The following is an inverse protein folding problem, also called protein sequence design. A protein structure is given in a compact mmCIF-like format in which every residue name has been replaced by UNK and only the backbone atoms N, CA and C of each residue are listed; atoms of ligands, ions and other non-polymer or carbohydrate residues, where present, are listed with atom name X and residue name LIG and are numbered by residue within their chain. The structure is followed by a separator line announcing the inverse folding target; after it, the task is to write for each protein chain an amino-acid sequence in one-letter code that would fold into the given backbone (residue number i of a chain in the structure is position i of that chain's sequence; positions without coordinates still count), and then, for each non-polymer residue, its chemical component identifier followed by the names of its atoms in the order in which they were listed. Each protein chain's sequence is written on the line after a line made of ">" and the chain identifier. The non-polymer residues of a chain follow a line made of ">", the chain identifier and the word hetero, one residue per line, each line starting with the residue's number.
data_IF_674649286602
#
_entry.id   IF_674649286602
#
_cell.length_a   1.000
_cell.length_b   1.000
_cell.length_c   1.000
_cell.angle_alpha   90.00
_cell.angle_beta   90.00
_cell.angle_gamma   90.00
#
_symmetry.space_group_name_H-M   'P 1'
#
loop_
_entity.id
_entity.type
_entity.pdbx_description
1 polymer ?
#
# COMPACT_ATOMS: atom_id res chain seq x y z
N UNK A 1 33.32 10.63 -55.63
CA UNK A 1 31.47 11.29 -55.95
C UNK A 1 31.29 10.58 -54.70
N UNK A 2 31.58 10.89 -53.64
CA UNK A 2 30.93 9.74 -52.74
C UNK A 2 29.55 10.51 -52.34
N UNK A 3 28.73 9.28 -52.33
CA UNK A 3 27.23 9.16 -52.12
C UNK A 3 26.86 8.81 -50.59
N UNK A 4 27.10 9.74 -50.01
CA UNK A 4 26.00 9.83 -48.81
C UNK A 4 24.74 9.70 -48.73
N UNK A 5 24.16 8.41 -48.53
CA UNK A 5 22.24 8.88 -47.65
C UNK A 5 21.95 7.83 -47.13
N UNK A 6 20.77 7.86 -46.16
CA UNK A 6 20.26 7.37 -45.36
C UNK A 6 21.16 6.31 -43.87
N UNK A 7 20.74 7.22 -43.33
CA UNK A 7 19.23 7.40 -42.01
C UNK A 7 18.70 6.44 -41.59
N UNK A 8 19.66 5.88 -40.25
CA UNK A 8 19.85 5.05 -39.51
C UNK A 8 18.44 6.01 -38.85
N UNK A 9 17.13 5.80 -38.28
CA UNK A 9 15.88 6.37 -37.97
C UNK A 9 16.49 5.37 -36.56
N UNK A 10 17.06 5.96 -35.18
CA UNK A 10 16.71 5.68 -34.02
C UNK A 10 15.37 5.74 -33.30
N UNK A 11 15.02 4.39 -33.25
CA UNK A 11 13.75 4.25 -32.83
C UNK A 11 13.88 4.62 -31.30
N UNK A 12 13.56 5.92 -30.67
CA UNK A 12 13.83 6.13 -29.64
C UNK A 12 12.79 5.81 -28.51
N UNK A 13 12.98 4.55 -27.70
CA UNK A 13 11.81 3.97 -27.43
C UNK A 13 11.74 4.88 -25.52
N UNK A 14 12.51 5.83 -25.80
CA UNK A 14 12.30 6.94 -24.46
C UNK A 14 11.09 8.17 -24.21
N UNK A 15 9.75 7.26 -24.34
CA UNK A 15 8.97 8.78 -23.70
C UNK A 15 7.63 7.82 -23.00
N UNK A 16 7.49 7.13 -22.01
CA UNK A 16 6.70 7.17 -21.54
C UNK A 16 6.69 7.03 -19.77
N UNK A 17 7.42 7.37 -19.56
CA UNK A 17 7.89 7.48 -18.08
C UNK A 17 7.52 8.15 -16.95
N UNK A 18 6.95 9.51 -17.45
CA UNK A 18 6.79 10.56 -16.77
C UNK A 18 5.20 11.32 -16.40
N UNK A 19 4.07 9.98 -16.81
CA UNK A 19 2.33 10.58 -16.74
C UNK A 19 2.14 10.36 -15.52
N UNK A 20 2.64 9.48 -14.12
CA UNK A 20 2.29 8.73 -13.26
C UNK A 20 1.91 10.14 -12.07
N UNK A 21 3.16 11.32 -12.49
CA UNK A 21 3.07 12.41 -10.92
C UNK A 21 2.06 12.89 -11.33
N UNK A 22 0.87 13.57 -12.41
CA UNK A 22 0.13 14.13 -12.55
C UNK A 22 -1.23 13.31 -11.92
N UNK A 23 -1.06 12.31 -11.32
CA UNK A 23 -2.00 11.78 -10.41
C UNK A 23 -1.70 11.47 -8.60
N UNK A 24 -0.54 12.11 -8.58
CA UNK A 24 -0.43 12.16 -6.97
C UNK A 24 -0.72 13.57 -6.78
N UNK A 25 -0.76 14.68 -7.71
CA UNK A 25 -1.69 15.86 -7.56
C UNK A 25 -2.91 16.41 -7.59
N UNK A 26 -3.56 15.25 -7.86
CA UNK A 26 -5.06 15.53 -7.86
C UNK A 26 -5.73 15.32 -6.76
N UNK A 27 -5.20 15.39 -5.47
CA UNK A 27 -5.90 15.43 -4.13
C UNK A 27 -6.15 16.37 -3.73
N UNK A 28 -5.06 17.93 -4.20
CA UNK A 28 -5.57 19.15 -3.44
C UNK A 28 -6.17 19.93 -3.55
N UNK A 29 -7.54 19.56 -4.63
CA UNK A 29 -8.68 21.03 -5.15
C UNK A 29 -9.94 19.93 -4.88
N UNK A 30 -10.19 19.50 -3.36
CA UNK A 30 -11.35 19.22 -3.33
C UNK A 30 -11.60 19.20 -1.55
N UNK A 31 -11.35 19.62 -0.81
CA UNK A 31 -11.53 20.23 0.28
C UNK A 31 -12.08 21.92 0.96
N UNK A 32 -12.91 21.96 -0.33
CA UNK A 32 -14.40 22.62 -0.17
C UNK A 32 -15.69 22.63 -0.10
N UNK A 33 -16.25 22.50 1.38
CA UNK A 33 -17.22 22.61 1.83
C UNK A 33 -18.45 22.12 0.86
N UNK A 34 -19.02 20.86 1.20
CA UNK A 34 -20.56 20.40 1.23
C UNK A 34 -20.73 19.70 2.56
N UNK A 35 -21.45 20.74 3.01
CA UNK A 35 -22.25 19.70 4.31
C UNK A 35 -23.56 19.08 4.00
N UNK A 36 -23.04 17.59 4.30
CA UNK A 36 -24.09 16.66 4.16
C UNK A 36 -23.59 15.54 5.26
N UNK A 37 -24.72 15.60 6.23
CA UNK A 37 -24.98 14.28 7.64
C UNK A 37 -24.27 13.44 6.90
N UNK A 38 -24.08 12.04 7.84
CA UNK A 38 -23.16 11.38 7.29
C UNK A 38 -24.93 10.24 8.21
N UNK A 39 -25.39 9.30 7.15
CA UNK A 39 -26.11 8.61 7.57
C UNK A 39 -25.71 7.45 8.55
N UNK A 40 -27.14 7.33 9.55
CA UNK A 40 -26.33 6.50 10.88
C UNK A 40 -26.36 5.01 9.96
N UNK A 41 -25.47 4.53 10.84
CA UNK A 41 -24.90 2.57 10.20
C UNK A 41 -25.06 2.16 11.82
N UNK A 42 -25.74 1.71 12.51
CA UNK A 42 -26.16 1.50 14.00
C UNK A 42 -25.96 -0.40 13.84
N UNK A 43 -24.58 -1.01 13.89
CA UNK A 43 -24.29 -2.32 14.13
C UNK A 43 -23.15 -2.19 15.36
N UNK A 44 -23.38 -3.71 15.89
CA UNK A 44 -22.39 -3.59 17.22
C UNK A 44 -22.26 -3.15 18.44
N UNK A 45 -23.05 -3.46 19.54
CA UNK A 45 -23.76 -2.84 20.39
C UNK A 45 -23.76 -4.80 20.97
N UNK A 46 -23.16 -5.11 21.78
CA UNK A 46 -23.07 -5.90 23.47
C UNK A 46 -23.79 -7.12 23.06
N UNK A 47 -23.40 -8.62 23.21
CA UNK A 47 -23.68 -9.34 24.41
C UNK A 47 -22.34 -10.26 24.88
N UNK A 48 -22.30 -9.68 26.29
CA UNK A 48 -21.16 -10.32 26.92
C UNK A 48 -22.17 -11.32 28.09
N UNK A 49 -21.48 -12.28 28.12
CA UNK A 49 -22.43 -13.35 29.32
C UNK A 49 -22.78 -12.93 30.50
N UNK A 50 -23.52 -13.13 31.52
CA UNK A 50 -24.60 -12.83 32.75
C UNK A 50 -24.22 -14.62 33.28
N UNK A 51 -23.83 -13.94 34.55
CA UNK A 51 -23.40 -14.87 35.72
C UNK A 51 -23.09 -16.13 35.71
N UNK A 52 -23.06 -16.87 37.01
CA UNK A 52 -23.10 -16.40 38.28
C UNK A 52 -21.92 -16.11 39.48
N UNK A 53 -22.57 -15.43 40.74
CA UNK A 53 -22.10 -15.61 42.36
C UNK A 53 -23.32 -16.07 42.70
N UNK A 54 -23.49 -16.57 44.21
CA UNK A 54 -22.97 -16.33 45.44
C UNK A 54 -22.49 -16.80 46.05
N UNK A 55 -22.11 -16.36 47.51
CA UNK A 55 -22.09 -16.19 48.46
C UNK A 55 -20.99 -17.30 49.58
N UNK A 56 -20.67 -16.43 50.75
CA UNK A 56 -20.16 -16.99 52.11
C UNK A 56 -18.43 -16.96 52.52
N UNK A 57 -17.93 -16.81 53.36
CA UNK A 57 -17.08 -16.71 54.57
C UNK A 57 -15.72 -16.08 54.17
N UNK A 58 -14.53 -15.45 54.80
CA UNK A 58 -14.99 -15.69 56.59
C UNK A 58 -13.42 -14.44 56.73
N UNK A 59 -13.55 -13.64 57.59
CA UNK A 59 -13.35 -13.68 58.64
C UNK A 59 -11.64 -13.07 58.77
N UNK A 60 -11.17 -12.07 59.68
CA UNK A 60 -10.25 -11.51 60.40
C UNK A 60 -9.02 -10.79 60.20
N UNK A 61 -8.28 -9.75 60.63
CA UNK A 61 -7.26 -9.64 61.26
C UNK A 61 -6.66 -8.27 60.86
N UNK A 62 -6.15 -7.12 61.21
CA UNK A 62 -5.36 -5.89 61.10
C UNK A 62 -3.75 -6.62 61.45
N UNK A 63 -2.87 -5.99 61.01
CA UNK A 63 -1.60 -5.22 61.65
C UNK A 63 -1.21 -4.91 60.62
N UNK A 64 -0.65 -3.12 60.99
CA UNK A 64 0.01 -2.20 59.95
C UNK A 64 1.76 -2.66 60.45
N UNK A 65 2.52 -2.52 59.57
CA UNK A 65 3.49 -1.70 60.07
C UNK A 65 3.79 -0.53 59.53
N UNK A 66 4.30 0.71 60.11
CA UNK A 66 4.71 1.40 59.75
C UNK A 66 6.22 1.64 59.93
N UNK A 67 6.24 1.93 58.31
CA UNK A 67 7.65 2.48 58.02
C UNK A 67 8.39 4.08 57.30
N UNK A 68 8.39 4.84 58.20
CA UNK A 68 8.65 6.20 57.50
C UNK A 68 9.60 6.12 56.79
N UNK A 69 8.94 6.70 55.11
CA UNK A 69 10.00 7.24 54.63
C UNK A 69 9.75 8.62 55.02
N UNK A 70 11.23 9.43 55.68
CA UNK A 70 11.32 10.38 55.61
C UNK A 70 11.90 11.55 54.51
N UNK A 71 11.11 12.32 53.99
CA UNK A 71 11.33 13.47 53.11
C UNK A 71 12.80 13.79 53.24
N UNK A 72 13.71 13.72 52.64
CA UNK A 72 14.59 14.70 51.68
C UNK A 72 15.19 13.65 50.28
N UNK A 73 14.53 13.73 49.63
CA UNK A 73 14.85 13.37 48.02
C UNK A 73 13.99 13.98 47.22
N UNK A 74 13.53 15.47 47.62
CA UNK A 74 13.38 16.50 46.52
C UNK A 74 14.33 17.06 45.33
N UNK A 75 14.54 16.16 44.68
CA UNK A 75 14.62 16.68 43.27
C UNK A 75 15.25 15.73 42.21
N UNK A 76 14.36 15.67 41.56
CA UNK A 76 14.22 14.62 40.16
C UNK A 76 12.90 14.48 39.70
N UNK A 77 12.03 15.34 39.56
CA UNK A 77 10.63 15.40 38.58
C UNK A 77 10.52 16.87 37.60
N UNK A 78 10.51 16.66 36.39
CA UNK A 78 9.66 15.61 36.06
C UNK A 78 10.13 15.59 34.49
N UNK A 79 9.96 14.06 33.51
CA UNK A 79 9.46 14.28 32.41
C UNK A 79 9.14 12.88 32.30
N UNK A 80 7.28 13.02 31.64
CA UNK A 80 6.66 13.15 31.21
C UNK A 80 7.49 13.09 29.33
N UNK A 81 7.80 12.22 29.42
CA UNK A 81 8.30 11.51 28.00
C UNK A 81 7.22 11.60 27.14
N UNK A 82 6.83 13.46 26.81
CA UNK A 82 6.54 13.82 25.29
C UNK A 82 6.55 13.14 24.63
N UNK A 83 5.72 12.73 23.63
CA UNK A 83 6.31 11.61 22.34
C UNK A 83 7.23 12.82 21.72
N UNK A 84 8.48 12.54 21.66
CA UNK A 84 9.51 12.65 20.81
C UNK A 84 8.98 13.21 19.51
N UNK A 85 8.98 14.88 18.90
CA UNK A 85 8.40 15.18 17.60
C UNK A 85 10.08 15.21 16.96
N UNK A 86 10.17 14.18 16.14
CA UNK A 86 11.14 14.04 15.05
C UNK A 86 11.11 12.18 14.60
N UNK A 87 10.24 11.44 15.18
CA UNK A 87 10.01 10.30 14.49
C UNK A 87 9.04 10.15 13.52
N UNK A 88 9.06 10.17 12.33
CA UNK A 88 8.06 9.75 11.44
C UNK A 88 8.10 10.95 10.02
N UNK A 89 9.15 11.00 9.62
CA UNK A 89 9.31 11.69 8.59
C UNK A 89 9.91 10.93 7.30
N UNK A 90 10.68 9.86 7.37
CA UNK A 90 11.53 9.21 6.82
C UNK A 90 10.39 8.52 5.99
N UNK A 91 10.66 8.74 4.57
CA UNK A 91 10.05 7.97 3.35
C UNK A 91 10.07 6.93 3.71
N UNK A 92 8.94 6.26 3.60
CA UNK A 92 8.65 4.52 3.56
C UNK A 92 9.83 3.61 2.70
N UNK A 93 10.34 3.19 3.61
CA UNK A 93 10.97 2.00 2.60
C UNK A 93 11.01 1.40 1.31
N UNK A 94 10.55 1.71 0.50
CA UNK A 94 10.22 0.75 -0.84
C UNK A 94 10.96 0.22 -1.06
N UNK A 95 10.74 -1.38 -1.52
CA UNK A 95 11.79 -2.36 -1.18
C UNK A 95 11.99 -2.17 -3.05
N UNK A 96 13.10 -2.52 -4.16
CA UNK A 96 13.26 -2.44 -5.41
C UNK A 96 14.10 -3.48 -5.39
N UNK A 97 14.22 -4.07 -6.57
CA UNK A 97 15.13 -5.31 -7.06
C UNK A 97 16.18 -5.18 -7.89
N UNK A 98 17.02 -5.54 -7.51
CA UNK A 98 18.14 -5.72 -8.89
C UNK A 98 18.94 -7.08 -8.99
N UNK A 99 18.67 -7.79 -9.91
CA UNK A 99 18.08 -7.45 -10.84
C UNK A 99 16.55 -7.79 -10.79
N UNK A 100 15.48 -7.17 -11.56
CA UNK A 100 13.94 -7.66 -11.58
C UNK A 100 13.95 -8.70 -12.14
N UNK A 101 13.00 -9.43 -11.38
CA UNK A 101 12.48 -10.72 -11.71
C UNK A 101 12.19 -11.07 -13.24
N UNK A 102 11.26 -9.76 -13.66
CA UNK A 102 10.99 -9.88 -15.66
C UNK A 102 11.85 -8.54 -15.91
N UNK A 103 12.42 -8.89 -17.49
CA UNK A 103 12.39 -7.54 -17.85
C UNK A 103 11.14 -6.96 -18.25
N UNK A 104 11.24 -5.23 -18.30
CA UNK A 104 10.01 -4.12 -18.09
C UNK A 104 9.39 -5.07 -19.73
N UNK A 105 10.24 -4.62 -20.64
CA UNK A 105 9.74 -5.13 -21.67
C UNK A 105 8.53 -6.08 -21.92
N UNK A 106 9.00 -7.45 -21.25
CA UNK A 106 8.45 -8.53 -21.82
C UNK A 106 6.93 -8.22 -20.81
N UNK A 107 7.16 -7.52 -18.95
CA UNK A 107 6.58 -7.00 -18.16
C UNK A 107 5.15 -6.20 -18.89
N UNK A 108 5.39 -5.33 -19.30
CA UNK A 108 5.07 -4.28 -20.35
C UNK A 108 3.77 -5.36 -21.09
N UNK A 109 4.03 -5.91 -22.02
CA UNK A 109 3.72 -6.80 -22.84
C UNK A 109 2.53 -7.40 -22.60
N UNK A 110 3.10 -8.58 -21.45
CA UNK A 110 2.16 -9.49 -20.49
C UNK A 110 1.12 -8.60 -20.26
N UNK A 111 1.12 -7.70 -19.12
CA UNK A 111 0.43 -6.30 -18.90
C UNK A 111 -0.74 -5.98 -19.49
N UNK A 112 -0.49 -5.59 -20.98
CA UNK A 112 -0.83 -4.84 -22.34
C UNK A 112 -1.92 -5.43 -22.30
N UNK A 113 -1.44 -6.89 -22.71
CA UNK A 113 -2.65 -8.31 -23.27
C UNK A 113 -3.24 -8.88 -22.82
N UNK A 114 -2.77 -8.74 -21.30
CA UNK A 114 -3.88 -9.49 -20.19
C UNK A 114 -5.00 -8.13 -20.00
N UNK A 115 -4.79 -6.80 -20.14
CA UNK A 115 -5.78 -5.42 -20.20
C UNK A 115 -6.59 -5.43 -21.42
N UNK A 116 -6.00 -5.56 -22.40
CA UNK A 116 -7.53 -5.96 -23.78
C UNK A 116 -7.80 -7.06 -23.60
N UNK A 117 -7.05 -7.93 -23.09
CA UNK A 117 -8.27 -9.74 -22.79
C UNK A 117 -9.60 -9.03 -21.68
N UNK A 118 -8.57 -8.21 -20.73
CA UNK A 118 -10.55 -7.81 -19.30
C UNK A 118 -10.98 -6.82 -20.24
N UNK A 119 -10.44 -5.72 -21.27
CA UNK A 119 -11.39 -5.10 -21.99
C UNK A 119 -11.74 -5.21 -22.98
N UNK A 120 -12.03 -6.88 -23.08
CA UNK A 120 -12.79 -7.40 -24.26
C UNK A 120 -14.29 -6.80 -24.52
N UNK A 121 -14.51 -6.36 -25.65
CA UNK A 121 -15.74 -5.99 -26.03
C UNK A 121 -16.24 -4.25 -25.55
N UNK A 122 -14.99 -4.18 -24.64
CA UNK A 122 -15.55 -2.40 -24.30
C UNK A 122 -14.78 -1.69 -24.88
N UNK A 123 -15.28 -0.39 -25.43
CA UNK A 123 -14.52 0.73 -25.86
C UNK A 123 -13.54 1.45 -25.14
N UNK A 124 -12.24 1.39 -25.47
CA UNK A 124 -11.29 2.09 -24.92
C UNK A 124 -10.44 2.77 -25.77
N UNK A 125 -9.44 4.08 -25.26
CA UNK A 125 -8.49 4.47 -26.47
C UNK A 125 -7.36 4.17 -25.58
N UNK A 126 -6.09 3.98 -26.95
CA UNK A 126 -4.96 3.07 -26.79
C UNK A 126 -3.97 4.01 -25.78
N UNK A 127 -4.03 5.03 -25.82
CA UNK A 127 -3.15 6.04 -24.87
C UNK A 127 -4.04 5.79 -23.27
N UNK A 128 -5.09 5.41 -23.26
CA UNK A 128 -5.33 4.94 -21.95
C UNK A 128 -4.54 3.72 -21.43
N UNK A 129 -4.51 2.87 -22.24
CA UNK A 129 -3.83 1.07 -21.91
C UNK A 129 -2.92 1.47 -21.70
N UNK A 130 -1.79 2.24 -22.28
CA UNK A 130 -0.42 2.71 -21.83
C UNK A 130 -0.42 2.94 -20.71
N UNK A 131 -0.80 4.34 -20.23
CA UNK A 131 -1.36 5.10 -19.02
C UNK A 131 -1.11 4.15 -17.88
N UNK A 132 -2.10 3.06 -17.90
CA UNK A 132 -2.77 2.35 -17.35
C UNK A 132 -1.37 1.19 -16.91
N UNK A 133 -1.02 0.45 -17.97
CA UNK A 133 0.11 -0.86 -17.71
C UNK A 133 1.38 0.31 -17.51
N UNK A 134 2.12 1.49 -17.50
CA UNK A 134 3.24 2.28 -17.35
C UNK A 134 2.98 2.07 -15.12
N UNK A 135 1.26 2.30 -15.29
CA UNK A 135 1.27 2.39 -13.78
C UNK A 135 1.35 0.79 -12.90
N UNK A 136 0.82 0.04 -13.65
CA UNK A 136 0.71 -1.02 -13.69
C UNK A 136 1.87 -1.55 -12.95
N UNK A 137 3.35 -1.43 -14.20
CA UNK A 137 4.37 -2.11 -13.91
C UNK A 137 5.27 -1.28 -12.70
N UNK A 138 5.04 -0.17 -12.27
CA UNK A 138 5.34 0.55 -11.07
C UNK A 138 4.87 -0.36 -9.94
N UNK A 139 3.74 -0.80 -9.71
CA UNK A 139 2.73 -1.50 -8.44
C UNK A 139 3.31 -2.78 -8.69
N UNK A 140 3.76 -3.34 -9.74
CA UNK A 140 3.85 -4.63 -9.87
C UNK A 140 5.46 -4.62 -9.31
N UNK A 141 6.54 -4.12 -9.68
CA UNK A 141 7.96 -3.52 -9.41
C UNK A 141 7.96 -4.08 -7.60
N UNK A 142 7.66 -2.75 -7.21
CA UNK A 142 7.35 -3.07 -5.92
C UNK A 142 6.56 -3.66 -5.09
N UNK A 143 5.74 -4.47 -5.28
CA UNK A 143 4.64 -5.42 -4.58
C UNK A 143 6.04 -6.80 -4.92
N UNK A 144 6.65 -7.27 -6.06
CA UNK A 144 7.37 -8.09 -5.90
C UNK A 144 8.47 -7.97 -5.28
N UNK A 145 9.28 -7.05 -5.38
CA UNK A 145 10.02 -6.36 -4.35
C UNK A 145 9.86 -7.06 -2.96
N UNK A 146 8.64 -6.50 -2.59
CA UNK A 146 8.38 -6.60 -0.81
C UNK A 146 7.73 -8.56 -0.62
N UNK A 147 7.69 -9.18 -1.75
CA UNK A 147 7.81 -10.70 -1.38
C UNK A 147 8.65 -11.11 -1.40
N UNK A 148 9.60 -10.59 -2.53
CA UNK A 148 11.37 -10.78 -1.95
C UNK A 148 11.74 -10.84 -0.48
N UNK A 149 11.30 -9.42 -0.17
CA UNK A 149 11.88 -9.11 1.58
C UNK A 149 10.99 -10.28 2.23
N UNK A 150 10.11 -10.99 1.90
CA UNK A 150 9.43 -11.83 2.55
C UNK A 150 9.82 -13.15 2.87
N UNK A 151 10.77 -13.52 1.74
CA UNK A 151 11.54 -14.78 2.20
C UNK A 151 10.56 -15.75 0.93
N UNK A 152 9.53 -14.93 -0.16
CA UNK A 152 9.20 -15.22 -1.27
C UNK A 152 10.04 -15.95 -2.33
N UNK A 153 10.48 -17.21 -2.48
CA UNK A 153 11.46 -17.29 -3.58
C UNK A 153 11.31 -17.19 -5.15
N UNK A 154 12.12 -16.26 -5.76
CA UNK A 154 12.01 -15.84 -6.95
C UNK A 154 10.86 -16.74 -8.09
N UNK A 155 11.11 -18.05 -7.46
CA UNK A 155 11.20 -19.14 -8.69
C UNK A 155 9.08 -19.40 -8.73
N UNK A 156 8.55 -19.15 -7.61
CA UNK A 156 7.22 -19.15 -6.99
C UNK A 156 6.64 -17.49 -7.44
N UNK A 157 7.38 -17.05 -7.29
CA UNK A 157 6.59 -15.67 -7.73
C UNK A 157 6.64 -15.83 -9.42
N UNK A 158 7.45 -16.17 -10.01
CA UNK A 158 7.16 -16.36 -11.52
C UNK A 158 6.55 -16.98 -11.88
N UNK A 159 5.94 -18.27 -10.99
CA UNK A 159 5.25 -19.60 -11.37
C UNK A 159 3.86 -19.10 -11.23
N UNK A 160 3.71 -18.01 -10.12
CA UNK A 160 1.90 -17.35 -9.57
C UNK A 160 2.00 -15.88 -10.15
N UNK A 161 2.77 -15.07 -11.16
CA UNK A 161 2.70 -13.96 -11.59
C UNK A 161 1.23 -13.63 -11.85
N UNK A 162 0.82 -14.80 -12.49
CA UNK A 162 -0.29 -14.32 -13.39
C UNK A 162 -1.42 -14.44 -12.56
N UNK A 163 -1.43 -15.65 -11.31
CA UNK A 163 -2.31 -15.45 -10.14
C UNK A 163 -1.85 -13.87 -9.46
N UNK A 164 -0.91 -13.70 -8.95
CA UNK A 164 -0.61 -12.08 -8.37
C UNK A 164 -1.19 -10.95 -8.75
N UNK A 165 -1.08 -10.74 -10.52
CA UNK A 165 -1.54 -9.86 -11.05
C UNK A 165 -3.11 -9.94 -11.01
N UNK A 166 -3.80 -11.41 -11.12
CA UNK A 166 -4.91 -11.01 -10.79
C UNK A 166 -5.63 -10.31 -9.38
N UNK A 167 -4.95 -10.73 -8.48
CA UNK A 167 -5.36 -10.39 -7.40
C UNK A 167 -4.98 -9.01 -6.95
N UNK A 168 -3.74 -8.53 -7.30
CA UNK A 168 -3.83 -6.74 -7.25
C UNK A 168 -4.33 -6.08 -8.73
N UNK A 169 -4.57 -6.00 -9.87
CA UNK A 169 -4.97 -5.67 -11.04
C UNK A 169 -6.33 -6.09 -11.42
N UNK A 170 -7.11 -6.76 -10.84
CA UNK A 170 -8.40 -7.87 -11.39
C UNK A 170 -8.77 -8.42 -10.53
N UNK A 171 -8.68 -7.77 -9.18
CA UNK A 171 -9.48 -8.37 -8.02
C UNK A 171 -10.66 -8.93 -7.77
N UNK A 172 -11.21 -8.45 -8.55
CA UNK A 172 -13.40 -8.99 -9.07
C UNK A 172 -13.33 -9.03 -10.06
N UNK A 173 -12.60 -9.59 -11.12
CA UNK A 173 -12.58 -10.22 -12.65
C UNK A 173 -12.51 -9.04 -13.45
N UNK A 174 -12.64 -7.70 -13.34
CA UNK A 174 -13.03 -7.11 -14.06
C UNK A 174 -11.56 -5.86 -13.73
N UNK A 175 -10.77 -5.02 -14.59
CA UNK A 175 -9.99 -4.30 -14.94
C UNK A 175 -10.44 -2.60 -13.71
N UNK A 176 -9.78 -2.72 -13.13
CA UNK A 176 -9.61 -1.60 -12.05
C UNK A 176 -9.90 0.03 -13.05
N UNK A 177 -10.48 0.96 -12.22
CA UNK A 177 -10.11 2.32 -13.27
C UNK A 177 -8.77 2.57 -12.88
N UNK A 178 -8.64 3.83 -13.60
CA UNK A 178 -7.07 4.26 -13.93
C UNK A 178 -6.61 5.17 -12.32
N UNK A 179 -8.16 6.04 -12.69
CA UNK A 179 -7.63 6.51 -11.06
C UNK A 179 -7.60 5.43 -9.63
N UNK A 180 -8.10 4.41 -9.91
CA UNK A 180 -7.75 3.38 -8.59
C UNK A 180 -6.26 3.02 -8.65
N UNK A 181 -6.03 2.64 -9.95
CA UNK A 181 -4.54 2.50 -10.05
C UNK A 181 -3.47 3.30 -9.43
N UNK A 182 -3.74 4.80 -9.75
CA UNK A 182 -3.13 5.51 -9.73
C UNK A 182 -3.26 5.67 -7.64
N UNK A 183 -4.04 5.46 -7.36
CA UNK A 183 -4.59 5.87 -5.30
C UNK A 183 -3.54 4.87 -4.89
N UNK A 184 -3.63 3.50 -5.54
CA UNK A 184 -2.77 2.13 -5.39
C UNK A 184 -1.11 2.67 -5.13
N UNK A 185 -0.64 3.13 -6.31
CA UNK A 185 0.63 3.68 -6.41
C UNK A 185 0.85 4.53 -5.54
N UNK A 186 0.60 5.56 -5.27
CA UNK A 186 0.06 6.29 -3.78
C UNK A 186 -0.08 5.99 -2.78
N UNK A 187 -0.51 5.04 -2.50
CA UNK A 187 -0.40 4.24 -1.45
C UNK A 187 1.25 3.62 -1.08
N UNK A 188 1.14 2.90 -1.79
CA UNK A 188 2.65 2.32 -1.81
C UNK A 188 3.57 3.36 -1.52
N UNK A 189 3.55 4.29 -2.72
CA UNK A 189 4.83 5.31 -2.03
C UNK A 189 4.62 6.10 -0.74
N UNK A 190 3.60 6.46 -0.41
CA UNK A 190 3.42 7.39 0.86
C UNK A 190 3.37 6.52 2.21
N UNK A 191 2.76 5.44 2.22
CA UNK A 191 2.50 4.15 3.24
C UNK A 191 3.83 3.61 3.07
N UNK A 192 4.34 2.88 2.16
CA UNK A 192 5.10 1.28 1.98
C UNK A 192 4.11 0.59 1.42
N UNK A 193 5.11 -0.32 0.81
CA UNK A 193 4.18 -1.61 -0.36
C UNK A 193 3.61 -2.31 0.69
N UNK A 194 4.13 -2.34 2.11
CA UNK A 194 3.58 -3.41 3.23
C UNK A 194 2.39 -3.06 3.29
N UNK A 195 2.01 -2.05 3.42
CA UNK A 195 0.78 -1.34 4.09
C UNK A 195 -0.22 -1.67 2.87
N UNK A 196 0.35 -0.80 1.41
CA UNK A 196 -0.71 -0.43 0.80
C UNK A 196 -1.73 -1.45 0.55
N UNK A 197 -3.16 -1.04 0.15
CA UNK A 197 -3.92 -2.16 -0.32
C UNK A 197 -3.92 -3.22 -1.31
N UNK A 198 -2.72 -3.22 -2.05
CA UNK A 198 -2.32 -4.46 -3.19
C UNK A 198 -1.49 -5.38 -2.56
N UNK A 199 -0.79 -4.58 -2.02
CA UNK A 199 -0.27 -6.19 -1.45
C UNK A 199 -0.53 -7.12 -0.61
N UNK A 200 -1.93 -6.44 0.35
CA UNK A 200 -2.48 -6.90 1.32
C UNK A 200 -3.49 -8.03 0.59
N UNK A 201 -3.48 -7.65 -0.65
CA UNK A 201 -4.16 -8.47 -1.09
C UNK A 201 -3.98 -10.31 -1.22
N UNK A 202 -2.56 -9.75 -1.99
CA UNK A 202 -1.45 -10.87 -2.01
C UNK A 202 -0.96 -12.00 -1.48
N UNK A 203 -1.25 -11.12 0.55
CA UNK A 203 -0.68 -11.85 1.26
C UNK A 203 -1.84 -12.91 1.95
N UNK A 204 -3.58 -12.95 1.55
CA UNK A 204 -4.66 -13.27 1.96
C UNK A 204 -4.48 -14.94 1.60
#
# INVERSE_FOLDING_TARGET
>A
MEDNSAGGRAVDSGSGSDNWQKYLNLSEENDSAASASPPSSSFFRGLSDMSPAPDLGEEVQQVSPTHSISQTDLWNSPSSSAPTPGQDNQPPLIPELHPPLLDDDTRRAELASRLRTVLWGKAYREEMIDSVVDTQVHIEKHIQAALVGRDYSVESLLAKRHQIRGLIFSPMGEALSERTYALHLKEILQLGTVQSLPFRRVER
#
